data_IF_850209233011
#
_entry.id   IF_850209233011
#
_cell.length_a   1.000
_cell.length_b   1.000
_cell.length_c   1.000
_cell.angle_alpha   90.00
_cell.angle_beta   90.00
_cell.angle_gamma   90.00
#
_symmetry.space_group_name_H-M   'P 1'
#
loop_
_entity.id
_entity.type
_entity.pdbx_description
1 polymer ?
#
# COMPACT_ATOMS: atom_id res chain seq x y z
N UNK A 1 -18.53 4.41 -2.44
CA UNK A 1 -17.28 3.50 -1.87
C UNK A 1 -17.37 2.46 -1.54
N UNK A 2 -16.85 1.23 -2.40
CA UNK A 2 -16.63 -0.13 -1.74
C UNK A 2 -16.23 -0.25 -0.06
N UNK A 3 -16.43 -0.79 0.93
CA UNK A 3 -15.71 -1.09 2.05
C UNK A 3 -14.80 -1.83 1.63
N UNK A 4 -13.65 -1.41 2.72
CA UNK A 4 -12.22 -2.20 2.57
C UNK A 4 -12.24 -3.32 3.29
N UNK A 5 -12.01 -4.46 2.68
CA UNK A 5 -11.57 -5.75 3.49
C UNK A 5 -10.91 -5.60 4.75
N UNK A 6 -11.09 -6.79 5.51
CA UNK A 6 -10.19 -6.95 6.72
C UNK A 6 -8.57 -6.72 6.43
N UNK A 7 -8.46 -7.44 5.28
CA UNK A 7 -7.22 -6.75 4.88
C UNK A 7 -6.33 -5.56 4.17
N UNK A 8 -7.02 -5.04 3.52
CA UNK A 8 -6.71 -3.74 2.55
C UNK A 8 -6.75 -3.24 3.75
N UNK A 9 -7.79 -2.97 5.23
CA UNK A 9 -7.87 -2.31 6.27
C UNK A 9 -5.97 -2.26 6.93
N UNK A 10 -5.79 -3.49 7.06
CA UNK A 10 -4.61 -3.82 7.27
C UNK A 10 -3.45 -3.11 7.22
N UNK A 11 -3.66 -3.12 5.89
CA UNK A 11 -2.67 -2.29 4.46
C UNK A 11 -2.43 -0.96 4.87
N UNK A 12 -3.70 -0.27 4.76
CA UNK A 12 -4.20 1.17 4.92
C UNK A 12 -3.46 1.78 6.26
N UNK A 13 -3.51 0.78 7.49
CA UNK A 13 -3.13 1.03 8.95
C UNK A 13 -1.47 0.81 8.49
N UNK A 14 -1.05 0.55 7.65
CA UNK A 14 0.67 0.31 7.61
C UNK A 14 0.99 1.32 6.90
N UNK A 15 0.31 1.35 5.77
CA UNK A 15 0.54 2.98 5.05
C UNK A 15 0.14 4.19 5.86
N UNK A 16 -1.17 4.44 6.62
CA UNK A 16 -0.82 5.53 7.26
C UNK A 16 -0.12 5.82 8.68
N UNK A 17 0.61 4.34 8.85
CA UNK A 17 1.73 4.81 10.01
C UNK A 17 3.07 4.80 9.74
N UNK A 18 2.86 4.44 8.39
CA UNK A 18 4.53 4.06 8.01
C UNK A 18 4.57 5.62 7.61
N UNK A 19 3.65 6.44 6.52
CA UNK A 19 3.73 7.77 5.88
C UNK A 19 3.18 8.45 6.93
N UNK A 20 3.33 8.50 7.83
CA UNK A 20 2.63 9.57 8.73
C UNK A 20 1.96 10.11 8.59
N UNK A 21 0.48 10.03 7.81
CA UNK A 21 -0.59 10.81 7.67
C UNK A 21 -1.46 10.81 8.23
N UNK A 22 -1.04 11.95 9.11
CA UNK A 22 -2.19 12.39 10.44
C UNK A 22 -3.34 12.78 10.02
N UNK A 23 -3.71 13.71 8.74
CA UNK A 23 -4.93 14.12 8.31
C UNK A 23 -5.63 12.81 7.84
N UNK A 24 -5.21 11.15 7.43
CA UNK A 24 -5.85 10.64 6.92
C UNK A 24 -6.09 9.30 7.33
N UNK A 25 -7.86 8.68 7.79
CA UNK A 25 -8.14 7.86 8.40
C UNK A 25 -7.74 6.34 7.42
N UNK A 26 -7.26 5.23 7.95
CA UNK A 26 -7.12 3.97 7.20
C UNK A 26 -8.57 3.83 6.14
N UNK A 27 -9.71 3.75 7.21
CA UNK A 27 -11.07 3.29 6.95
C UNK A 27 -11.30 3.95 5.59
N UNK A 28 -10.68 5.49 5.68
CA UNK A 28 -11.18 6.68 4.46
C UNK A 28 -10.40 6.22 2.90
N UNK A 29 -9.29 5.49 3.06
CA UNK A 29 -8.85 5.18 1.91
C UNK A 29 -9.64 4.81 0.89
N UNK A 30 -9.34 5.28 -0.57
CA UNK A 30 -9.99 4.58 -1.58
C UNK A 30 -9.43 3.32 -2.11
N UNK A 31 -9.86 2.29 -2.14
CA UNK A 31 -9.27 0.94 -2.38
C UNK A 31 -9.23 0.55 -3.78
N UNK A 32 -9.29 1.43 -4.95
CA UNK A 32 -9.38 1.24 -6.18
C UNK A 32 -8.71 2.88 -6.75
N UNK A 33 -8.71 3.74 -6.01
CA UNK A 33 -7.79 5.13 -6.00
C UNK A 33 -6.51 4.81 -6.23
N UNK A 34 -5.84 5.60 -7.51
CA UNK A 34 -4.10 5.77 -6.84
C UNK A 34 -3.71 6.31 -5.82
N UNK A 35 -2.90 5.71 -5.46
CA UNK A 35 -1.95 5.77 -4.40
C UNK A 35 -1.09 6.98 -4.32
N UNK A 36 -0.54 6.91 -5.11
CA UNK A 36 0.52 7.82 -5.73
C UNK A 36 0.11 8.63 -6.82
N UNK A 37 0.44 10.04 -6.44
CA UNK A 37 0.34 11.16 -7.09
C UNK A 37 -1.05 12.15 -6.68
N UNK A 38 -1.90 12.28 -7.49
CA UNK A 38 -3.22 13.05 -6.81
C UNK A 38 -4.01 12.27 -5.99
N UNK A 39 -4.39 13.02 -4.70
CA UNK A 39 -5.47 11.99 -3.68
C UNK A 39 -4.24 12.34 -2.51
N UNK A 40 -3.77 11.18 -2.14
CA UNK A 40 -2.87 11.17 -1.09
C UNK A 40 -1.73 11.76 -0.79
N UNK A 41 -1.38 12.12 -2.13
CA UNK A 41 -0.28 13.22 -2.44
C UNK A 41 1.42 12.36 -2.16
N UNK A 42 0.83 10.79 -2.19
CA UNK A 42 2.59 10.07 -1.99
C UNK A 42 3.07 10.29 -3.30
N UNK A 43 4.80 10.34 -3.19
CA UNK A 43 5.26 10.43 -3.94
C UNK A 43 6.43 9.13 -3.68
N UNK A 44 7.35 9.08 -4.47
CA UNK A 44 8.26 7.73 -4.78
C UNK A 44 9.39 7.86 -3.94
N UNK A 45 9.30 8.43 -2.85
CA UNK A 45 10.34 8.39 -1.75
C UNK A 45 9.00 7.57 -0.48
N UNK A 46 7.80 7.86 -0.77
CA UNK A 46 6.87 7.22 0.19
C UNK A 46 6.85 6.01 -0.32
N UNK A 47 6.82 5.82 -1.66
CA UNK A 47 6.77 4.09 -2.37
C UNK A 47 8.04 3.24 -1.42
N UNK A 48 8.86 4.05 -1.49
CA UNK A 48 10.26 3.03 -1.00
C UNK A 48 10.47 2.93 0.40
N UNK A 49 9.55 3.83 1.14
CA UNK A 49 9.48 3.41 2.75
C UNK A 49 8.37 2.22 2.90
N UNK A 50 7.26 2.57 2.25
CA UNK A 50 6.46 1.57 2.31
C UNK A 50 6.40 0.09 1.58
N UNK A 51 7.49 0.05 0.69
CA UNK A 51 7.57 -1.05 0.76
C UNK A 51 9.27 -1.67 0.90
N UNK A 52 9.56 -1.19 2.06
CA UNK A 52 10.33 -1.27 3.01
C UNK A 52 9.90 -1.76 4.49
N UNK A 53 8.82 -0.92 4.81
CA UNK A 53 7.92 -1.38 5.97
C UNK A 53 6.82 -3.08 5.43
N UNK A 54 6.53 -3.13 4.15
CA UNK A 54 5.69 -4.57 3.83
C UNK A 54 6.90 -5.04 3.90
N UNK A 55 8.18 -5.56 3.82
CA UNK A 55 9.26 -6.22 3.54
C UNK A 55 9.75 -6.48 4.63
N UNK A 56 9.65 -5.32 6.07
CA UNK A 56 10.03 -6.04 7.30
C UNK A 56 8.71 -6.89 8.18
N UNK A 57 7.37 -6.40 8.01
CA UNK A 57 6.27 -6.72 8.28
C UNK A 57 5.29 -8.44 7.64
N UNK A 58 5.65 -8.79 6.31
CA UNK A 58 5.26 -9.48 5.88
C UNK A 58 6.42 -10.37 5.08
N UNK A 59 7.92 -9.97 5.12
CA UNK A 59 8.71 -11.02 4.81
C UNK A 59 9.30 -11.37 3.57
N UNK A 60 8.72 -10.37 2.64
CA UNK A 60 9.11 -10.96 1.16
C UNK A 60 9.36 -8.99 0.37
N UNK A 61 10.08 -8.77 -0.06
CA UNK A 61 10.86 -7.44 -0.99
C UNK A 61 9.87 -7.20 -2.59
N UNK A 62 9.43 -6.28 -2.07
CA UNK A 62 8.55 -5.42 -3.47
C UNK A 62 9.94 -4.88 -3.92
N UNK A 63 9.78 -5.61 -4.84
CA UNK A 63 11.33 -4.35 -6.17
C UNK A 63 10.70 -3.44 -7.07
N UNK A 64 11.92 -2.59 -6.94
CA UNK A 64 10.94 -1.20 -7.76
C UNK A 64 11.37 -1.26 -9.31
N UNK A 65 12.25 -2.43 -9.90
CA UNK A 65 12.43 -2.80 -11.54
C UNK A 65 11.80 -3.33 -11.81
N UNK A 66 10.33 -3.88 -10.94
CA UNK A 66 9.62 -5.20 -12.02
C UNK A 66 8.35 -4.09 -12.47
N UNK A 67 8.26 -4.68 -13.95
CA UNK A 67 7.05 -3.75 -14.62
C UNK A 67 5.77 -4.23 -13.69
N UNK A 68 5.82 -5.07 -12.52
CA UNK A 68 4.80 -5.12 -11.60
C UNK A 68 4.84 -4.59 -10.85
N UNK A 69 5.57 -3.28 -10.63
CA UNK A 69 5.52 -2.29 -9.04
C UNK A 69 4.59 -1.15 -9.73
N UNK A 70 4.62 -1.05 -10.73
CA UNK A 70 3.48 -0.30 -11.54
C UNK A 70 2.20 -0.22 -11.21
N UNK A 71 2.20 -1.88 -11.12
CA UNK A 71 0.51 -2.74 -10.77
C UNK A 71 0.21 -2.90 -9.54
N UNK A 72 1.02 -2.95 -8.61
CA UNK A 72 1.30 -2.76 -7.21
C UNK A 72 1.19 -1.94 -6.69
N UNK A 73 1.84 -0.59 -7.08
CA UNK A 73 1.27 0.44 -6.60
C UNK A 73 0.25 1.24 -6.87
N UNK A 74 -0.61 0.75 -8.04
CA UNK A 74 -1.27 1.40 -8.43
C UNK A 74 -3.01 1.83 -7.38
N UNK A 75 -2.92 0.74 -6.71
CA UNK A 75 -4.13 1.28 -5.45
C UNK A 75 -4.01 0.81 -4.49
N UNK A 76 -4.72 0.48 -3.33
CA UNK A 76 -4.41 -0.29 -2.33
C UNK A 76 -4.71 -1.65 -2.45
N UNK A 77 -5.72 -1.52 -3.08
CA UNK A 77 -6.65 -2.98 -3.78
C UNK A 77 -4.96 -3.77 -4.23
N UNK A 78 -4.51 -3.25 -5.35
CA UNK A 78 -3.74 -3.91 -6.15
C UNK A 78 -2.16 -4.37 -5.06
N UNK A 79 -1.85 -3.55 -4.45
CA UNK A 79 -0.92 -3.63 -3.19
C UNK A 79 -1.40 -4.86 -2.15
N UNK A 80 -2.59 -4.85 -1.76
CA UNK A 80 -3.45 -6.11 -1.15
C UNK A 80 -3.01 -7.19 -1.60
N UNK A 81 -3.82 -7.22 -2.85
CA UNK A 81 -3.49 -8.44 -3.35
C UNK A 81 -2.34 -9.08 -3.48
N UNK A 82 -1.20 -8.15 -4.28
CA UNK A 82 0.33 -8.64 -4.37
C UNK A 82 0.92 -9.30 -2.80
N UNK A 83 0.36 -8.51 -1.89
CA UNK A 83 0.97 -8.73 -0.43
C UNK A 83 0.18 -10.23 -0.08
N UNK A 84 -1.27 -10.57 -0.21
CA UNK A 84 -1.35 -11.87 0.06
C UNK A 84 -0.84 -12.82 -0.69
N UNK A 85 -0.48 -12.59 -1.76
CA UNK A 85 -0.33 -13.65 -3.19
C UNK A 85 1.22 -14.00 -2.30
N UNK A 86 2.09 -13.12 -2.51
CA UNK A 86 3.51 -12.84 -1.76
C UNK A 86 3.92 -13.38 -0.35
N UNK A 87 3.14 -12.95 0.60
CA UNK A 87 3.25 -13.89 2.35
C UNK A 87 3.35 -14.82 1.97
N UNK A 88 4.81 -15.20 3.06
CA UNK A 88 4.96 -16.53 3.48
C UNK A 88 4.30 -16.63 4.71
N UNK A 89 3.16 -17.49 5.17
CA UNK A 89 2.58 -17.94 6.31
C UNK A 89 3.37 -19.03 7.10
#
# INVERSE_FOLDING_TARGET
>A
MQPLSPFELEVARLLVDTLHLEDVKPEEIAPEEPLFGEGLGLDSIDALELALAISKTYGFQLRSDDKENRRVFASLRALSQHIQQQRVL
#
